data_IF_950743036792
#
_entry.id   IF_950743036792
#
_cell.length_a   1.000
_cell.length_b   1.000
_cell.length_c   1.000
_cell.angle_alpha   90.00
_cell.angle_beta   90.00
_cell.angle_gamma   90.00
#
_symmetry.space_group_name_H-M   'P 1'
#
loop_
_entity.id
_entity.type
_entity.pdbx_description
1 polymer ?
#
# COMPACT_ATOMS: atom_id res chain seq x y z
N UNK A 1 -2.44 -16.32 -18.39
CA UNK A 1 -1.33 -15.20 -18.14
C UNK A 1 -1.42 -15.81 -16.58
N UNK A 2 -0.04 -15.28 -16.11
CA UNK A 2 -0.31 -15.43 -14.55
C UNK A 2 0.00 -13.98 -14.10
N UNK A 3 -0.83 -13.80 -13.15
CA UNK A 3 -1.08 -12.37 -13.02
C UNK A 3 -0.05 -12.19 -11.53
N UNK A 4 0.49 -13.10 -10.59
CA UNK A 4 1.69 -12.90 -9.76
C UNK A 4 2.10 -11.86 -9.03
N UNK A 5 1.72 -11.09 -8.54
CA UNK A 5 2.32 -9.71 -7.61
C UNK A 5 3.43 -10.76 -6.62
N UNK A 6 4.72 -10.21 -5.96
CA UNK A 6 5.15 -10.43 -5.40
C UNK A 6 4.48 -9.59 -3.68
N UNK A 7 4.99 -10.04 -2.98
CA UNK A 7 4.41 -9.72 -1.20
C UNK A 7 4.81 -7.76 -1.66
N UNK A 8 6.03 -7.58 -1.59
CA UNK A 8 7.21 -6.45 -2.13
C UNK A 8 5.77 -5.48 -2.78
N UNK A 9 5.74 -6.07 -3.97
CA UNK A 9 5.06 -5.14 -5.06
C UNK A 9 3.32 -4.95 -4.61
N UNK A 10 2.79 -6.09 -4.02
CA UNK A 10 1.68 -5.65 -3.10
C UNK A 10 1.92 -4.15 -2.25
N UNK A 11 2.44 -4.82 -1.26
CA UNK A 11 2.71 -3.90 -0.20
C UNK A 11 2.82 -2.43 -1.17
N UNK A 12 4.17 -2.27 -1.86
CA UNK A 12 4.32 -0.92 -2.53
C UNK A 12 3.05 -0.32 -3.41
N UNK A 13 1.56 -1.33 -3.72
CA UNK A 13 0.63 -1.09 -4.67
C UNK A 13 -0.67 -0.29 -3.84
N UNK A 14 -0.62 -1.03 -2.08
CA UNK A 14 -1.37 -0.51 -1.40
C UNK A 14 -0.81 0.93 -0.71
N UNK A 15 0.43 0.86 -0.70
CA UNK A 15 0.99 2.33 -0.28
C UNK A 15 0.97 3.29 -0.99
N UNK A 16 1.26 3.07 -2.22
CA UNK A 16 0.67 4.45 -3.60
C UNK A 16 -0.56 4.50 -3.57
N UNK A 17 -1.36 3.38 -3.23
CA UNK A 17 -3.10 3.79 -3.26
C UNK A 17 -3.20 4.97 -2.20
N UNK A 18 -3.00 4.68 -0.73
CA UNK A 18 -3.42 5.08 0.08
C UNK A 18 -2.54 6.82 0.04
N UNK A 19 -1.51 6.99 -0.71
CA UNK A 19 -0.74 8.02 -0.44
C UNK A 19 -1.89 9.11 -2.31
N UNK A 20 -2.12 7.99 -2.67
CA UNK A 20 -2.44 8.71 -4.73
C UNK A 20 -3.90 9.17 -3.83
N UNK A 21 -4.37 8.80 -3.51
CA UNK A 21 -6.12 8.69 -2.80
C UNK A 21 -6.64 9.49 -2.19
N UNK A 22 -5.46 10.32 -0.67
CA UNK A 22 -6.06 10.60 -0.18
C UNK A 22 -6.19 12.21 -0.84
N UNK A 23 -6.99 12.49 -1.46
CA UNK A 23 -7.25 13.63 -1.79
C UNK A 23 -7.20 15.10 -0.60
N UNK A 24 -8.14 14.78 0.26
CA UNK A 24 -8.62 15.79 1.17
C UNK A 24 -7.49 15.47 2.04
N UNK A 25 -6.35 14.46 3.06
CA UNK A 25 -5.27 14.12 3.81
C UNK A 25 -6.13 14.14 5.28
N UNK A 26 -7.83 13.30 4.79
CA UNK A 26 -8.40 12.31 5.67
C UNK A 26 -8.28 10.87 5.85
N UNK A 27 -7.24 10.35 4.95
CA UNK A 27 -7.14 8.56 4.90
C UNK A 27 -8.24 8.53 3.63
N UNK A 28 -7.82 7.12 3.20
CA UNK A 28 -8.10 6.23 2.27
C UNK A 28 -8.58 5.25 3.09
N UNK A 29 -10.17 4.87 2.74
CA UNK A 29 -10.99 3.98 3.54
C UNK A 29 -10.82 2.60 2.91
N UNK A 30 -11.70 1.65 3.38
CA UNK A 30 -10.64 0.09 2.98
C UNK A 30 -11.79 -0.10 1.66
N UNK A 31 -12.53 0.36 1.19
CA UNK A 31 -13.22 -0.09 -0.05
C UNK A 31 -12.89 0.65 -1.51
N UNK A 32 -12.10 1.45 -1.12
CA UNK A 32 -10.97 2.48 -2.22
C UNK A 32 -9.94 1.70 -2.59
N UNK A 33 -8.95 1.10 -1.24
CA UNK A 33 -8.24 -0.09 -1.25
C UNK A 33 -8.53 -0.88 -2.26
N UNK A 34 -9.32 -2.02 -1.86
CA UNK A 34 -10.09 -3.04 -2.10
C UNK A 34 -10.53 -2.59 -3.55
N UNK A 35 -10.89 -1.63 -4.29
CA UNK A 35 -11.25 -1.42 -6.00
C UNK A 35 -9.68 -1.24 -5.63
N UNK A 36 -8.85 -1.05 -5.95
CA UNK A 36 -7.42 -0.22 -6.46
C UNK A 36 -6.56 -1.60 -6.18
N UNK A 37 -7.12 -2.58 -5.16
CA UNK A 37 -5.77 -3.58 -4.99
C UNK A 37 -6.17 -5.11 -5.64
N UNK A 38 -7.09 -5.12 -6.09
CA UNK A 38 -7.93 -6.48 -6.47
C UNK A 38 -7.51 -7.28 -5.47
N UNK A 39 -7.58 -7.03 -4.91
CA UNK A 39 -7.72 -8.61 -3.33
C UNK A 39 -9.16 -8.58 -2.31
N UNK A 40 -9.11 -9.70 -1.93
CA UNK A 40 -10.44 -10.11 -0.76
C UNK A 40 -10.45 -8.94 0.06
N UNK A 41 -11.35 -8.68 0.61
CA UNK A 41 -11.27 -7.77 1.89
C UNK A 41 -10.47 -8.63 2.93
N UNK A 42 -10.60 -10.06 3.36
CA UNK A 42 -9.83 -10.50 4.43
C UNK A 42 -8.53 -10.39 4.02
N UNK A 43 -7.97 -10.74 3.03
CA UNK A 43 -6.57 -10.69 2.87
C UNK A 43 -6.21 -8.86 3.06
N UNK A 44 -7.09 -8.31 2.41
CA UNK A 44 -6.71 -6.79 2.18
C UNK A 44 -6.81 -6.21 4.12
N UNK A 45 -7.22 -6.77 4.54
CA UNK A 45 -7.59 -6.51 6.00
C UNK A 45 -6.52 -6.93 6.75
N UNK A 46 -6.30 -8.30 6.55
CA UNK A 46 -4.95 -8.74 7.08
C UNK A 46 -3.63 -7.91 6.81
N UNK A 47 -3.65 -7.39 5.60
CA UNK A 47 -2.76 -7.06 5.05
C UNK A 47 -2.28 -5.01 5.53
N UNK A 48 -3.57 -5.05 5.85
CA UNK A 48 -3.59 -3.29 6.22
C UNK A 48 -3.25 -3.22 7.89
N UNK A 49 -3.83 -4.67 8.54
CA UNK A 49 -3.34 -4.49 10.17
C UNK A 49 -1.74 -4.80 10.21
N UNK A 50 -1.20 -5.54 9.21
CA UNK A 50 0.20 -5.49 9.48
C UNK A 50 1.06 -4.41 8.81
N UNK A 51 0.54 -3.34 8.11
CA UNK A 51 1.29 -2.21 7.38
C UNK A 51 1.00 -1.20 8.64
N UNK A 52 0.31 -1.45 9.25
CA UNK A 52 -0.10 -0.73 10.48
C UNK A 52 0.99 -0.48 11.57
N UNK A 53 0.82 -2.03 11.95
CA UNK A 53 1.79 -2.65 13.19
C UNK A 53 3.53 -1.97 12.67
N UNK A 54 3.55 -2.31 11.37
CA UNK A 54 5.12 -1.94 11.05
C UNK A 54 5.06 -0.53 10.71
N UNK A 55 4.37 0.07 11.27
CA UNK A 55 4.34 1.76 10.84
C UNK A 55 4.71 2.46 9.06
N UNK A 56 4.25 1.42 8.62
CA UNK A 56 4.24 1.97 7.02
C UNK A 56 3.22 3.05 6.91
N UNK A 57 2.00 2.19 7.82
CA UNK A 57 0.34 3.30 7.48
C UNK A 57 0.49 3.78 8.92
N UNK A 58 -1.04 4.31 9.09
CA UNK A 58 -1.21 5.15 10.24
C UNK A 58 -2.89 4.74 9.61
N UNK A 59 -3.74 4.29 10.84
CA UNK A 59 -5.36 4.00 10.77
C UNK A 59 -5.58 5.40 11.90
N UNK A 60 -6.70 6.00 11.20
CA UNK A 60 -7.50 6.97 12.02
C UNK A 60 -8.69 6.49 11.73
N UNK A 61 -9.29 6.20 12.75
CA UNK A 61 -10.64 5.60 13.42
C UNK A 61 -11.25 7.03 13.84
N UNK A 62 -12.36 6.75 12.71
CA UNK A 62 -13.42 7.92 12.90
C UNK A 62 -14.36 6.77 13.48
N UNK A 63 -15.50 7.67 13.78
CA UNK A 63 -17.04 6.88 14.13
C UNK A 63 -17.26 5.79 14.35
N UNK A 64 -17.27 5.11 12.46
CA UNK A 64 -17.78 3.90 12.28
C UNK A 64 -16.80 3.42 11.45
N UNK A 65 -15.70 3.96 10.70
CA UNK A 65 -15.08 3.68 9.96
C UNK A 65 -13.59 3.68 9.86
N UNK A 66 -12.80 2.63 9.26
CA UNK A 66 -11.29 3.38 9.85
C UNK A 66 -11.18 3.27 8.15
N UNK A 67 -9.45 4.79 8.48
CA UNK A 67 -9.03 5.08 7.65
C UNK A 67 -7.69 5.01 7.71
N UNK A 68 -6.81 4.93 6.17
CA UNK A 68 -5.36 4.78 6.32
C UNK A 68 -5.06 5.80 5.96
N UNK A 69 -3.50 6.36 5.96
CA UNK A 69 -2.81 7.38 5.90
C UNK A 69 -1.79 6.77 5.51
N UNK A 70 -0.85 7.07 4.51
CA UNK A 70 0.64 6.61 4.29
C UNK A 70 1.49 7.21 5.59
N UNK A 71 2.62 6.68 5.74
CA UNK A 71 3.06 7.35 6.94
C UNK A 71 4.48 8.33 6.31
N UNK A 72 5.31 8.64 6.94
CA UNK A 72 6.52 9.14 6.22
C UNK A 72 7.41 8.08 6.27
N UNK A 73 7.25 6.90 7.50
CA UNK A 73 8.31 5.62 6.94
C UNK A 73 7.81 5.04 6.13
N UNK A 74 6.10 5.41 5.22
CA UNK A 74 5.72 4.13 4.36
C UNK A 74 6.46 5.05 3.04
N UNK A 75 6.11 6.35 2.94
CA UNK A 75 6.74 7.66 1.72
C UNK A 75 8.64 6.87 1.74
N UNK A 76 9.18 6.93 2.94
CA UNK A 76 10.29 6.07 2.62
C UNK A 76 10.68 4.72 1.90
N UNK A 77 9.27 3.95 1.69
CA UNK A 77 9.81 2.73 1.31
C UNK A 77 9.52 2.93 0.40
N UNK A 78 8.24 3.54 -0.18
CA UNK A 78 8.29 3.30 -1.65
C UNK A 78 9.09 4.07 -2.17
N UNK A 79 9.98 5.48 -1.71
CA UNK A 79 11.12 5.93 -2.76
C UNK A 79 12.07 4.93 -2.59
N UNK A 80 12.53 3.94 -1.43
CA UNK A 80 13.22 2.89 -1.54
C UNK A 80 12.79 1.87 -2.98
N UNK A 81 11.84 1.59 -2.45
CA UNK A 81 11.35 0.49 -3.52
C UNK A 81 11.50 0.60 -5.07
N UNK A 82 10.75 2.18 -5.28
CA UNK A 82 10.85 2.16 -6.90
C UNK A 82 12.66 2.58 -7.49
N UNK A 83 13.70 3.07 -6.31
CA UNK A 83 14.78 3.15 -6.55
C UNK A 83 15.05 1.68 -6.71
N UNK A 84 15.24 0.56 -5.86
CA UNK A 84 15.57 -0.89 -6.62
C UNK A 84 14.67 -1.11 -7.88
N UNK A 85 13.31 -1.03 -7.93
CA UNK A 85 12.98 -1.75 -9.23
C UNK A 85 13.81 -1.05 -10.35
N UNK A 86 14.26 0.26 -10.46
CA UNK A 86 15.03 1.09 -11.53
C UNK A 86 15.90 0.21 -11.61
N UNK A 87 16.78 0.07 -10.30
CA UNK A 87 17.91 -0.37 -10.65
C UNK A 87 17.55 -1.75 -11.11
N UNK A 88 16.65 -2.77 -10.58
CA UNK A 88 16.69 -4.43 -11.05
C UNK A 88 15.95 -4.13 -12.67
N UNK A 89 15.38 -3.32 -13.13
CA UNK A 89 14.86 -3.45 -14.10
C UNK A 89 16.30 -2.59 -15.16
N UNK A 90 17.37 -2.17 -14.81
CA UNK A 90 18.42 -2.23 -15.73
C UNK A 90 19.09 -3.32 -16.16
N UNK A 91 18.69 -4.02 -15.02
CA UNK A 91 19.34 -5.41 -15.25
C UNK A 91 18.51 -6.64 -15.97
N UNK A 92 17.25 -6.29 -16.43
CA UNK A 92 16.32 -6.93 -16.96
C UNK A 92 15.54 -7.83 -16.10
N UNK A 93 15.47 -7.49 -14.54
CA UNK A 93 14.42 -8.18 -13.87
C UNK A 93 13.35 -7.14 -13.29
N UNK A 94 12.24 -8.46 -12.93
CA UNK A 94 11.62 -7.39 -12.03
C UNK A 94 10.62 -7.84 -11.24
N UNK A 95 10.12 -7.24 -10.07
CA UNK A 95 9.66 -6.91 -8.81
C UNK A 95 8.30 -7.49 -9.46
#
# INVERSE_FOLDING_TARGET
>A
MNQYRTQVRIIADVLSTARDENSEGSGVGVTTLLRRGNMSYTRMSKLLSELVGSGLLLELSGDKISKYMISEKGIQFLAAYHSFEDFAQSFGLRL
#
